data_IF_261598335340
#
_entry.id   IF_261598335340
#
_cell.length_a   1.000
_cell.length_b   1.000
_cell.length_c   1.000
_cell.angle_alpha   90.00
_cell.angle_beta   90.00
_cell.angle_gamma   90.00
#
_symmetry.space_group_name_H-M   'P 1'
#
loop_
_entity.id
_entity.type
_entity.pdbx_description
1 polymer ?
#
# COMPACT_ATOMS: atom_id res chain seq x y z
N UNK A 1 17.83 14.72 8.11
CA UNK A 1 17.24 14.52 6.70
C UNK A 1 16.69 12.84 6.70
N UNK A 2 15.25 13.05 6.59
CA UNK A 2 14.42 11.75 6.82
C UNK A 2 13.14 11.48 5.96
N UNK A 3 13.13 11.92 4.67
CA UNK A 3 12.13 12.33 3.75
C UNK A 3 11.29 11.17 3.25
N UNK A 4 11.53 10.22 3.39
CA UNK A 4 11.10 8.28 2.67
C UNK A 4 9.62 8.50 3.95
N UNK A 5 9.47 8.48 5.12
CA UNK A 5 8.39 8.61 5.63
C UNK A 5 7.42 9.18 5.80
N UNK A 6 7.53 10.98 5.11
CA UNK A 6 6.43 12.11 5.03
C UNK A 6 5.87 11.09 3.64
N UNK A 7 6.74 10.90 2.41
CA UNK A 7 5.72 10.73 1.62
C UNK A 7 4.60 9.14 1.38
N UNK A 8 4.93 8.53 2.36
CA UNK A 8 4.01 7.82 2.71
C UNK A 8 2.80 7.68 3.48
N UNK A 9 3.42 8.90 4.35
CA UNK A 9 2.37 9.76 5.44
C UNK A 9 1.28 10.20 4.62
N UNK A 10 1.79 11.01 3.50
CA UNK A 10 0.82 11.96 2.74
C UNK A 10 -0.30 11.08 2.09
N UNK A 11 0.13 9.97 1.26
CA UNK A 11 -0.75 8.95 0.56
C UNK A 11 -1.67 8.56 1.44
N UNK A 12 -0.89 7.81 2.29
CA UNK A 12 -2.03 7.16 3.63
C UNK A 12 -3.30 8.14 4.48
N UNK A 13 -2.93 8.91 3.86
CA UNK A 13 -3.58 10.02 4.39
C UNK A 13 -5.04 10.80 3.42
N UNK A 14 -4.70 10.52 2.18
CA UNK A 14 -5.09 10.67 0.82
C UNK A 14 -6.32 9.56 0.70
N UNK A 15 -6.04 8.36 1.63
CA UNK A 15 -6.84 7.00 0.55
C UNK A 15 -7.89 7.24 2.34
N UNK A 16 -9.19 7.03 1.59
CA UNK A 16 -10.57 6.26 2.75
C UNK A 16 -9.99 4.50 2.99
N UNK A 17 -10.13 4.50 4.02
CA UNK A 17 -10.12 4.88 5.69
C UNK A 17 -9.27 5.52 6.26
N UNK A 18 -7.90 5.73 5.86
CA UNK A 18 -6.65 5.59 6.75
C UNK A 18 -6.70 7.63 6.74
N UNK A 19 -7.64 8.18 6.33
CA UNK A 19 -7.24 9.83 6.43
C UNK A 19 -8.09 10.31 7.77
N UNK A 20 -8.85 9.23 7.92
CA UNK A 20 -9.70 9.34 9.12
C UNK A 20 -8.72 9.42 10.60
N UNK A 21 -7.75 8.27 10.52
CA UNK A 21 -6.57 7.91 11.72
C UNK A 21 -5.91 9.25 12.18
N UNK A 22 -5.61 8.99 13.69
CA UNK A 22 -4.41 9.67 13.92
C UNK A 22 -2.75 9.45 13.73
N UNK A 23 -2.65 10.54 13.64
CA UNK A 23 -0.78 10.76 13.09
C UNK A 23 0.09 9.89 13.85
N UNK A 24 -0.13 9.21 14.96
CA UNK A 24 0.25 8.01 15.84
C UNK A 24 0.34 6.71 15.65
N UNK A 25 -1.02 6.54 14.97
CA UNK A 25 -1.68 5.28 14.38
C UNK A 25 -1.53 5.19 13.41
N UNK A 26 -1.37 6.05 12.13
CA UNK A 26 -0.36 5.87 11.25
C UNK A 26 1.15 5.87 10.73
N UNK A 27 1.62 6.88 11.71
CA UNK A 27 3.07 6.35 12.17
C UNK A 27 3.08 4.69 12.51
N UNK A 28 2.62 4.50 12.98
CA UNK A 28 3.14 2.94 13.62
C UNK A 28 2.75 1.49 12.43
N UNK A 29 1.64 2.43 11.37
CA UNK A 29 1.23 1.84 9.77
C UNK A 29 2.68 1.47 9.01
N UNK A 30 2.63 2.95 8.67
CA UNK A 30 3.90 3.54 8.04
C UNK A 30 5.28 2.68 8.29
N UNK A 31 5.99 2.38 9.91
CA UNK A 31 6.68 1.43 10.20
C UNK A 31 6.73 0.21 10.00
N UNK A 32 5.36 -1.04 9.69
CA UNK A 32 4.73 -1.60 8.84
C UNK A 32 5.34 -2.23 7.37
N UNK A 33 5.31 -0.53 6.81
CA UNK A 33 4.77 -0.35 5.39
C UNK A 33 6.13 -1.35 4.82
N UNK A 34 5.73 -1.96 4.08
CA UNK A 34 6.94 -2.48 2.87
C UNK A 34 7.07 -2.08 1.37
N UNK A 35 7.70 -1.19 1.27
CA UNK A 35 7.71 -0.84 -0.50
C UNK A 35 7.50 -2.26 -1.60
N UNK A 36 6.55 -2.31 -2.19
CA UNK A 36 6.90 -3.48 -3.19
C UNK A 36 6.49 -3.08 -4.84
N UNK A 37 7.86 -3.82 -5.55
CA UNK A 37 8.19 -3.65 -6.78
C UNK A 37 7.98 -4.38 -7.66
N UNK A 38 6.40 -4.08 -8.76
CA UNK A 38 5.90 -5.47 -9.43
C UNK A 38 6.59 -4.62 -11.16
N UNK A 39 6.62 -5.90 -12.03
CA UNK A 39 7.52 -5.65 -13.46
C UNK A 39 5.66 -5.86 -14.28
N UNK A 40 5.76 -5.18 -15.12
CA UNK A 40 4.53 -5.45 -16.43
C UNK A 40 4.44 -7.12 -16.40
N UNK A 41 3.53 -7.68 -16.37
CA UNK A 41 2.82 -8.79 -16.35
C UNK A 41 3.20 -9.64 -15.53
N UNK A 42 3.34 -9.26 -13.92
CA UNK A 42 4.06 -10.09 -12.64
C UNK A 42 2.59 -9.66 -12.30
N UNK A 43 2.05 -11.12 -11.87
CA UNK A 43 0.81 -11.39 -10.49
C UNK A 43 1.40 -10.57 -9.10
N UNK A 44 0.70 -9.97 -8.96
CA UNK A 44 0.28 -9.39 -7.57
C UNK A 44 -0.19 -10.22 -6.74
N UNK A 45 -1.82 -10.47 -6.95
CA UNK A 45 -2.51 -11.52 -6.23
C UNK A 45 -2.92 -12.44 -6.80
N UNK A 46 -2.95 -13.70 -6.10
CA UNK A 46 -3.47 -15.17 -7.17
C UNK A 46 -4.75 -15.58 -6.84
N UNK A 47 -5.50 -15.85 -6.96
CA UNK A 47 -6.87 -16.47 -6.82
C UNK A 47 -7.05 -17.40 -5.78
N UNK A 48 -6.31 -18.15 -5.98
CA UNK A 48 -5.96 -19.68 -5.12
C UNK A 48 -5.44 -19.30 -3.67
N UNK A 49 -4.93 -18.25 -3.58
CA UNK A 49 -4.09 -17.73 -2.35
C UNK A 49 -4.77 -16.29 -1.40
N UNK A 50 -5.34 -16.74 0.01
CA UNK A 50 -6.02 -15.51 0.62
C UNK A 50 -4.29 -14.91 0.85
N UNK A 51 -4.33 -13.57 0.55
CA UNK A 51 -3.38 -12.80 1.08
C UNK A 51 -3.20 -12.31 2.56
N UNK A 52 -2.00 -12.81 3.25
CA UNK A 52 -1.96 -12.37 4.71
C UNK A 52 -1.68 -10.85 4.53
N UNK A 53 -1.49 -9.97 3.62
CA UNK A 53 -1.02 -8.72 3.91
C UNK A 53 -2.24 -7.80 2.90
N UNK A 54 -2.43 -6.33 2.77
CA UNK A 54 -3.19 -5.78 2.58
C UNK A 54 -2.30 -4.74 1.59
N UNK A 55 -2.41 -5.11 0.37
CA UNK A 55 -1.93 -4.29 -0.67
C UNK A 55 -2.02 -3.10 -1.27
N UNK A 56 -1.69 -2.21 -1.31
CA UNK A 56 -2.17 -0.30 -1.88
C UNK A 56 -1.15 -0.13 -2.85
N UNK A 57 -1.36 0.18 -4.15
CA UNK A 57 -1.52 0.49 -5.16
C UNK A 57 -0.58 2.02 -4.97
N UNK A 58 0.31 2.30 -4.90
CA UNK A 58 1.24 3.71 -4.98
C UNK A 58 1.30 4.27 -6.37
N UNK A 59 1.86 3.20 -7.22
CA UNK A 59 2.37 4.18 -8.66
C UNK A 59 2.12 3.16 -9.72
N UNK A 60 1.67 3.00 -10.84
CA UNK A 60 0.98 2.37 -11.95
C UNK A 60 -0.15 2.35 -12.12
N UNK A 61 -0.40 1.04 -12.89
CA UNK A 61 -2.18 0.51 -12.91
C UNK A 61 -2.07 -1.05 -12.46
N UNK A 62 -2.81 -1.68 -12.29
CA UNK A 62 -3.08 -3.20 -12.13
C UNK A 62 -4.46 -3.28 -12.63
N UNK A 63 -4.47 -4.72 -12.89
CA UNK A 63 -5.66 -5.25 -13.65
C UNK A 63 -6.01 -6.60 -13.39
N UNK A 64 -7.35 -6.33 -12.31
CA UNK A 64 -7.71 -7.65 -12.30
C UNK A 64 -8.02 -8.91 -13.35
N UNK A 65 -7.68 -9.70 -13.26
CA UNK A 65 -8.06 -10.94 -14.28
C UNK A 65 -8.13 -12.07 -13.95
N UNK A 66 -9.61 -12.36 -14.14
CA UNK A 66 -10.37 -13.40 -13.44
C UNK A 66 -11.35 -13.51 -12.22
N UNK A 67 -12.94 -13.81 -12.63
CA UNK A 67 -13.77 -13.36 -11.76
C UNK A 67 -14.53 -15.00 -11.07
#
# INVERSE_FOLDING_TARGET
>A
MTTSTDIYQELLAKITPFDRLDSTVLEGIIHKLQPLRYRMGQAILVKENLPANIYILHTGQARLLGY
#
